data_IF_859555878683
#
_entry.id   IF_859555878683
#
_cell.length_a   1.000
_cell.length_b   1.000
_cell.length_c   1.000
_cell.angle_alpha   90.00
_cell.angle_beta   90.00
_cell.angle_gamma   90.00
#
_symmetry.space_group_name_H-M   'P 1'
#
loop_
_entity.id
_entity.type
_entity.pdbx_description
1 polymer ?
#
# COMPACT_ATOMS: atom_id res chain seq x y z
N UNK A 1 -16.08 16.87 -1.04
CA UNK A 1 -15.76 17.09 -2.85
C UNK A 1 -13.96 16.74 -2.83
N UNK A 2 -13.70 16.54 -3.77
CA UNK A 2 -12.18 16.20 -3.96
C UNK A 2 -12.02 17.37 -4.63
N UNK A 3 -10.52 18.12 -4.23
CA UNK A 3 -9.61 19.05 -4.21
C UNK A 3 -9.67 19.88 -5.97
N UNK A 4 -9.89 18.42 -7.10
CA UNK A 4 -9.75 18.42 -8.78
C UNK A 4 -10.59 17.64 -8.70
N UNK A 5 -11.62 17.58 -10.50
CA UNK A 5 -12.41 16.83 -10.53
C UNK A 5 -11.41 15.96 -11.39
N UNK A 6 -12.06 14.76 -10.84
CA UNK A 6 -11.75 13.56 -11.91
C UNK A 6 -11.82 13.61 -13.20
N UNK A 7 -10.56 13.16 -14.01
CA UNK A 7 -10.27 13.12 -15.15
C UNK A 7 -11.27 11.59 -16.08
N UNK A 8 -11.79 12.52 -17.01
CA UNK A 8 -13.08 11.43 -17.50
C UNK A 8 -12.38 9.96 -17.84
N UNK A 9 -11.83 9.42 -17.47
CA UNK A 9 -11.07 8.21 -18.01
C UNK A 9 -11.58 7.18 -17.25
N UNK A 10 -11.52 5.47 -17.38
CA UNK A 10 -12.25 4.24 -17.23
C UNK A 10 -11.04 4.07 -15.25
N UNK A 11 -12.08 3.66 -14.86
CA UNK A 11 -11.19 2.64 -13.87
C UNK A 11 -11.71 3.61 -12.39
N UNK A 12 -11.10 3.32 -11.30
CA UNK A 12 -11.92 3.85 -9.99
C UNK A 12 -11.18 5.17 -9.87
N UNK A 13 -12.17 6.06 -8.73
CA UNK A 13 -11.87 7.48 -8.43
C UNK A 13 -10.20 7.92 -8.25
N UNK A 14 -9.73 6.87 -8.04
CA UNK A 14 -8.29 7.12 -7.54
C UNK A 14 -7.58 7.25 -8.99
N UNK A 15 -7.67 6.16 -10.02
CA UNK A 15 -7.60 6.42 -11.32
C UNK A 15 -7.55 7.39 -12.18
N UNK A 16 -8.92 7.61 -11.57
CA UNK A 16 -9.69 8.93 -12.84
C UNK A 16 -8.75 10.19 -12.26
N UNK A 17 -8.58 10.14 -10.82
CA UNK A 17 -7.72 11.62 -10.51
C UNK A 17 -6.30 11.75 -10.87
N UNK A 18 -5.51 10.67 -11.36
CA UNK A 18 -4.32 10.14 -11.82
C UNK A 18 -4.57 10.71 -13.27
N UNK A 19 -5.75 10.48 -13.68
CA UNK A 19 -6.08 10.04 -15.21
C UNK A 19 -5.72 11.49 -15.80
N UNK A 20 -5.39 12.97 -15.38
CA UNK A 20 -5.08 14.21 -16.23
C UNK A 20 -3.60 14.03 -16.41
N UNK A 21 -3.35 12.70 -15.76
CA UNK A 21 -1.36 12.58 -16.56
C UNK A 21 -1.22 10.93 -16.43
N UNK A 22 -1.86 10.86 -17.52
CA UNK A 22 -1.99 9.10 -18.05
C UNK A 22 -0.53 8.13 -18.24
N UNK A 23 0.27 8.69 -19.00
CA UNK A 23 1.60 8.42 -19.07
C UNK A 23 2.27 8.32 -17.82
N UNK A 24 1.70 8.83 -16.88
CA UNK A 24 2.26 8.92 -15.17
C UNK A 24 1.50 7.38 -14.27
N UNK A 25 0.13 7.33 -14.52
CA UNK A 25 -0.99 6.55 -13.78
C UNK A 25 -0.55 5.38 -14.32
N UNK A 26 -0.61 4.99 -15.81
CA UNK A 26 0.29 3.77 -16.25
C UNK A 26 1.15 3.51 -15.90
N UNK A 27 2.27 3.75 -15.61
CA UNK A 27 3.11 3.46 -14.72
C UNK A 27 3.20 3.24 -13.71
N UNK A 28 2.60 3.95 -12.69
CA UNK A 28 2.07 4.05 -11.03
C UNK A 28 1.45 2.20 -11.02
N UNK A 29 0.52 2.75 -11.96
CA UNK A 29 -0.09 1.09 -11.42
C UNK A 29 0.42 -0.26 -11.98
N UNK A 30 1.73 -0.20 -12.99
CA UNK A 30 2.02 -1.36 -13.16
C UNK A 30 2.68 -1.78 -12.12
N UNK A 31 3.54 -0.28 -12.03
CA UNK A 31 4.65 -0.68 -10.10
C UNK A 31 3.70 -1.36 -9.41
N UNK A 32 3.13 -0.64 -9.22
CA UNK A 32 1.59 -1.34 -7.65
C UNK A 32 1.39 -2.82 -8.01
N UNK A 33 1.12 -3.17 -8.98
CA UNK A 33 0.82 -4.47 -9.48
C UNK A 33 1.84 -5.34 -9.31
N UNK A 34 3.35 -4.92 -10.01
CA UNK A 34 4.27 -5.61 -9.44
C UNK A 34 4.90 -6.08 -8.15
N UNK A 35 5.16 -4.37 -7.34
CA UNK A 35 5.78 -4.81 -5.84
C UNK A 35 4.27 -5.41 -5.21
N UNK A 36 3.41 -5.12 -5.70
CA UNK A 36 2.41 -6.36 -4.77
C UNK A 36 2.67 -7.64 -5.09
N UNK A 37 2.10 -8.01 -6.04
CA UNK A 37 2.00 -9.52 -6.16
C UNK A 37 3.44 -10.03 -6.74
N UNK A 38 4.22 -9.13 -6.68
CA UNK A 38 5.81 -10.07 -7.02
C UNK A 38 6.53 -9.91 -5.82
N UNK A 39 7.88 -10.36 -5.79
CA UNK A 39 8.72 -10.23 -5.17
C UNK A 39 9.02 -11.28 -3.89
N UNK A 40 9.33 -11.65 -2.66
CA UNK A 40 9.94 -12.19 -1.87
C UNK A 40 8.81 -11.80 -0.65
N UNK A 41 8.02 -10.76 -0.56
CA UNK A 41 6.66 -10.77 0.60
C UNK A 41 5.70 -11.03 0.15
N UNK A 42 5.07 -11.92 0.81
CA UNK A 42 3.29 -12.39 0.34
C UNK A 42 2.30 -11.39 0.04
N UNK A 43 1.79 -10.66 -0.86
CA UNK A 43 0.71 -10.15 -1.22
C UNK A 43 -0.15 -9.83 0.57
N UNK A 44 -0.42 -10.75 0.82
CA UNK A 44 -1.17 -10.82 2.33
C UNK A 44 -0.55 -9.99 3.01
N UNK A 45 0.67 -9.99 3.66
CA UNK A 45 1.31 -9.13 4.41
C UNK A 45 1.55 -8.13 4.30
N UNK A 46 1.52 -7.67 2.67
CA UNK A 46 1.58 -6.41 1.95
C UNK A 46 0.35 -5.47 1.97
N UNK A 47 -0.59 -6.06 2.17
CA UNK A 47 -1.83 -5.59 1.93
C UNK A 47 -2.33 -5.13 3.10
N UNK A 48 -1.78 -5.95 4.62
CA UNK A 48 -1.57 -5.83 6.02
C UNK A 48 -1.06 -4.07 6.42
N UNK A 49 0.15 -4.07 5.82
CA UNK A 49 1.06 -2.96 5.53
C UNK A 49 -0.21 -2.08 5.06
N UNK A 50 -0.01 -1.67 4.05
CA UNK A 50 -1.06 -0.55 2.88
C UNK A 50 -2.29 -0.60 4.03
N UNK A 51 -3.15 -1.58 4.37
CA UNK A 51 -4.34 -1.51 5.45
C UNK A 51 -3.68 -0.22 6.48
N UNK A 52 -2.62 -0.22 7.34
CA UNK A 52 -2.47 0.05 8.38
C UNK A 52 -1.58 1.19 8.25
N UNK A 53 -1.39 1.53 7.17
CA UNK A 53 -0.87 3.16 7.01
C UNK A 53 -1.85 4.15 6.46
N UNK A 54 -3.15 3.20 5.72
CA UNK A 54 -3.95 4.06 5.70
C UNK A 54 -5.09 4.98 6.67
N UNK A 55 -5.35 4.72 7.65
CA UNK A 55 -5.91 4.72 8.93
C UNK A 55 -5.15 6.35 9.26
N UNK A 56 -4.19 6.38 9.59
CA UNK A 56 -3.32 7.35 10.48
C UNK A 56 -2.62 8.19 8.55
N UNK A 57 -2.50 8.10 7.23
CA UNK A 57 -2.28 9.27 6.84
C UNK A 57 -3.73 10.01 6.08
N UNK A 58 -5.20 9.75 6.84
CA UNK A 58 -6.46 10.11 6.51
C UNK A 58 -6.79 9.90 4.97
N UNK A 59 -6.31 9.06 4.11
CA UNK A 59 -6.88 8.84 2.60
C UNK A 59 -8.09 7.79 2.90
N UNK A 60 -9.28 8.85 2.90
CA UNK A 60 -10.48 7.96 2.58
C UNK A 60 -10.75 6.98 1.84
N UNK A 61 -10.22 6.95 0.44
CA UNK A 61 -10.30 6.18 -0.92
C UNK A 61 -9.34 4.70 -0.03
N UNK A 62 -8.41 5.00 0.40
CA UNK A 62 -7.67 3.77 0.71
C UNK A 62 -8.22 2.86 1.71
N UNK A 63 -8.41 3.66 2.76
CA UNK A 63 -9.15 3.39 4.01
C UNK A 63 -10.55 2.56 3.97
N UNK A 64 -11.03 2.87 2.53
CA UNK A 64 -12.17 2.42 2.32
C UNK A 64 -12.36 0.76 1.39
N UNK A 65 -10.97 0.77 1.68
CA UNK A 65 -10.45 -0.99 0.87
C UNK A 65 -10.42 -1.59 1.58
N UNK A 66 -10.19 -1.57 2.45
CA UNK A 66 -10.21 -2.71 3.75
C UNK A 66 -9.71 -2.02 5.18
N UNK A 67 -9.78 -2.25 6.15
CA UNK A 67 -8.99 -2.16 7.69
C UNK A 67 -8.31 -3.56 8.26
N UNK A 68 -7.25 -2.72 8.63
CA UNK A 68 -6.38 -3.81 8.90
C UNK A 68 -6.65 -4.74 9.95
N UNK A 69 -6.97 -6.11 10.07
CA UNK A 69 -6.86 -6.71 10.54
C UNK A 69 -5.94 -7.70 11.91
N UNK A 70 -5.52 -6.90 12.76
CA UNK A 70 -4.22 -7.12 13.72
C UNK A 70 -4.76 -8.70 14.21
N UNK A 71 -5.57 -8.87 13.93
CA UNK A 71 -5.92 -10.46 14.90
C UNK A 71 -5.54 -11.29 14.01
N UNK A 72 -5.70 -11.67 13.17
CA UNK A 72 -4.91 -12.92 11.66
C UNK A 72 -3.48 -12.45 11.60
N UNK A 73 -2.85 -11.47 12.53
CA UNK A 73 -1.13 -11.32 11.96
C UNK A 73 -0.50 -12.53 12.63
N UNK A 74 0.44 -13.16 12.05
CA UNK A 74 1.24 -13.70 12.25
C UNK A 74 2.65 -13.23 12.72
N UNK A 75 3.93 -13.39 13.30
CA UNK A 75 4.81 -12.57 13.43
C UNK A 75 5.29 -12.02 12.81
N UNK A 76 5.44 -12.54 11.42
CA UNK A 76 6.23 -11.72 10.57
C UNK A 76 5.13 -10.10 10.02
N UNK A 77 4.05 -10.72 9.72
CA UNK A 77 3.19 -9.58 9.25
C UNK A 77 2.95 -8.42 10.45
N UNK A 78 2.80 -8.87 12.04
CA UNK A 78 2.72 -7.80 12.53
C UNK A 78 4.19 -7.04 12.82
N UNK A 79 5.54 -7.30 12.95
CA UNK A 79 7.01 -6.85 12.55
C UNK A 79 6.64 -5.85 11.19
N UNK A 80 6.14 -6.77 10.09
CA UNK A 80 6.02 -5.53 8.68
C UNK A 80 5.16 -4.76 9.15
N UNK A 81 3.91 -4.61 9.56
CA UNK A 81 2.82 -3.79 9.81
C UNK A 81 3.64 -2.43 11.14
N UNK A 82 4.24 -2.82 12.13
CA UNK A 82 4.99 -2.36 13.11
C UNK A 82 6.19 -1.25 12.32
N UNK A 83 7.02 -1.91 11.71
CA UNK A 83 7.78 -1.14 10.92
C UNK A 83 7.07 -0.17 10.00
N UNK A 84 6.61 -0.34 9.01
CA UNK A 84 5.76 0.28 7.96
C UNK A 84 4.96 1.66 8.97
N UNK A 85 4.34 1.26 9.99
CA UNK A 85 3.96 2.37 10.85
C UNK A 85 5.51 3.45 11.76
N UNK A 86 6.21 2.57 11.96
CA UNK A 86 7.68 3.29 11.96
C UNK A 86 8.00 4.10 11.44
N UNK A 87 8.38 3.88 10.49
CA UNK A 87 8.32 4.65 8.88
C UNK A 87 7.55 5.65 9.02
N UNK A 88 6.40 5.66 8.45
CA UNK A 88 5.42 6.43 8.65
C UNK A 88 5.26 7.38 9.55
N UNK A 89 5.24 7.32 11.04
CA UNK A 89 5.33 8.11 12.11
C UNK A 89 6.54 9.02 12.02
N UNK A 90 7.85 8.62 11.55
CA UNK A 90 9.04 9.26 11.44
C UNK A 90 9.43 9.78 10.10
N UNK A 91 8.00 10.07 9.10
CA UNK A 91 8.74 10.40 8.25
C UNK A 91 9.11 11.79 7.76
N UNK A 92 9.32 12.58 8.37
CA UNK A 92 9.82 13.87 8.71
C UNK A 92 11.48 13.71 9.18
N UNK A 93 12.02 12.61 9.81
CA UNK A 93 13.37 12.30 10.32
C UNK A 93 13.80 10.63 10.17
N UNK A 94 13.95 10.31 8.88
CA UNK A 94 13.98 8.51 8.67
C UNK A 94 15.66 8.57 9.30
N UNK A 95 16.48 9.46 8.57
CA UNK A 95 17.92 9.14 8.90
C UNK A 95 17.71 8.58 10.74
N UNK A 96 16.89 9.43 11.60
CA UNK A 96 17.25 9.33 12.64
C UNK A 96 16.57 8.22 13.60
N UNK A 97 16.04 7.00 12.77
CA UNK A 97 15.81 5.98 13.13
C UNK A 97 16.37 5.16 14.33
N UNK A 98 16.15 4.66 14.99
CA UNK A 98 17.01 3.76 15.51
C UNK A 98 17.50 2.29 14.52
N UNK A 99 18.88 2.25 14.96
CA UNK A 99 19.36 0.70 14.24
C UNK A 99 18.49 -0.56 15.01
N UNK A 100 18.17 -0.25 16.15
CA UNK A 100 17.60 -1.21 16.55
C UNK A 100 16.26 -2.03 16.07
N UNK A 101 15.38 -1.01 15.06
CA UNK A 101 14.57 -1.12 14.26
C UNK A 101 14.97 -2.26 13.38
N UNK A 102 16.05 -2.04 12.72
CA UNK A 102 16.68 -3.02 11.51
C UNK A 102 17.00 -4.01 12.29
N UNK A 103 17.38 -4.10 13.57
CA UNK A 103 17.92 -5.45 14.25
C UNK A 103 16.84 -6.53 14.50
N UNK A 104 15.83 -5.76 15.16
CA UNK A 104 14.43 -6.75 15.25
C UNK A 104 13.62 -7.46 14.04
N UNK A 105 13.90 -6.21 13.21
CA UNK A 105 13.44 -7.14 11.11
C UNK A 105 14.61 -8.08 10.65
N UNK A 106 15.72 -7.93 11.22
CA UNK A 106 16.90 -9.26 10.70
C UNK A 106 16.08 -10.34 11.18
N UNK A 107 15.71 -10.50 12.44
CA UNK A 107 15.24 -11.75 13.59
C UNK A 107 14.73 -12.33 12.18
N UNK A 108 13.41 -12.00 11.40
CA UNK A 108 12.27 -12.72 10.86
C UNK A 108 12.44 -12.27 9.09
N UNK A 109 13.38 -11.17 8.81
CA UNK A 109 13.58 -11.01 7.56
C UNK A 109 14.98 -10.76 6.57
N UNK A 110 15.65 -11.51 5.51
CA UNK A 110 16.65 -11.58 5.05
C UNK A 110 16.99 -9.91 4.29
N UNK A 111 17.98 -9.73 4.03
CA UNK A 111 18.35 -7.74 4.11
C UNK A 111 17.29 -7.52 2.70
N UNK A 112 17.27 -8.54 1.24
CA UNK A 112 16.40 -8.12 0.28
C UNK A 112 14.93 -7.76 0.42
N UNK A 113 14.50 -9.03 1.84
CA UNK A 113 13.15 -8.58 2.38
C UNK A 113 12.54 -7.20 2.76
N UNK A 114 13.65 -6.64 3.69
CA UNK A 114 13.78 -5.47 4.27
C UNK A 114 13.64 -4.41 3.65
N UNK A 115 14.99 -4.56 2.42
CA UNK A 115 14.49 -3.79 1.04
C UNK A 115 12.83 -3.60 0.21
N UNK A 116 12.74 -4.52 0.16
CA UNK A 116 11.17 -4.81 -0.11
C UNK A 116 10.27 -4.45 -0.01
N UNK A 117 9.99 -4.90 1.73
CA UNK A 117 9.33 -4.04 2.68
C UNK A 117 9.63 -2.24 3.25
N UNK A 118 10.41 -1.63 3.38
CA UNK A 118 11.05 -0.29 2.35
C UNK A 118 10.40 0.53 1.71
N UNK A 119 10.84 -0.21 0.49
CA UNK A 119 10.19 0.28 -1.06
C UNK A 119 8.95 0.09 -0.62
N UNK A 120 8.23 -0.81 -0.07
CA UNK A 120 6.61 -0.98 -0.35
C UNK A 120 6.11 -0.12 0.67
N UNK A 121 6.79 -0.02 1.70
CA UNK A 121 6.14 0.78 2.89
C UNK A 121 5.89 2.67 2.00
N UNK A 122 7.20 2.70 1.85
CA UNK A 122 7.07 4.25 1.12
C UNK A 122 6.27 4.57 0.04
N UNK A 123 6.35 3.42 -0.74
CA UNK A 123 5.30 3.53 -1.92
C UNK A 123 3.85 3.98 -1.40
N UNK A 124 3.38 3.00 -0.62
CA UNK A 124 2.06 3.27 0.12
C UNK A 124 1.82 4.35 0.69
N UNK A 125 3.43 4.84 1.36
CA UNK A 125 2.41 6.37 1.69
C UNK A 125 2.64 7.60 0.66
N UNK A 126 3.59 7.25 -0.23
CA UNK A 126 3.11 8.44 -1.17
C UNK A 126 1.62 8.35 -2.07
N UNK A 127 1.27 6.96 -2.42
CA UNK A 127 0.00 6.95 -2.66
C UNK A 127 -1.02 7.28 -1.65
N UNK A 128 -0.95 6.92 -0.74
CA UNK A 128 -2.04 7.34 0.10
C UNK A 128 -1.95 8.83 0.70
N UNK A 129 -0.92 9.28 0.70
CA UNK A 129 -0.67 10.83 0.68
C UNK A 129 -1.31 11.63 -0.50
N UNK A 130 -1.06 11.19 -1.93
CA UNK A 130 -1.77 11.66 -2.69
C UNK A 130 -3.44 12.05 -2.81
N UNK A 131 -4.00 10.41 -2.10
CA UNK A 131 -5.01 10.72 -2.06
C UNK A 131 -5.66 11.20 -0.81
N UNK A 132 -5.10 11.61 0.12
CA UNK A 132 -5.73 11.98 1.20
C UNK A 132 -5.13 13.81 0.46
N UNK A 133 -4.20 14.04 -0.03
CA UNK A 133 -3.79 15.41 -0.59
C UNK A 133 -5.16 15.99 -1.28
N UNK A 134 -5.53 15.08 -2.31
CA UNK A 134 -6.33 15.44 -3.11
C UNK A 134 -8.03 15.37 -2.55
N UNK A 135 -8.13 14.59 -1.82
CA UNK A 135 -9.21 14.43 -1.06
C UNK A 135 -10.39 13.65 -1.54
N UNK A 136 -9.88 12.63 -2.14
CA UNK A 136 -10.35 11.53 -2.99
C UNK A 136 -11.59 11.01 -1.85
N UNK A 137 -12.53 10.80 -2.70
CA UNK A 137 -13.93 10.35 -1.76
C UNK A 137 -13.68 8.76 -1.74
N UNK A 138 -14.19 7.90 -0.46
CA UNK A 138 -14.35 6.79 -0.02
C UNK A 138 -14.77 5.64 -1.81
N UNK A 139 -14.44 4.62 -1.76
CA UNK A 139 -14.80 3.75 -2.93
C UNK A 139 -16.37 3.30 -2.88
N UNK A 140 -16.72 3.04 -4.05
CA UNK A 140 -18.08 2.74 -3.85
C UNK A 140 -18.45 0.66 -3.84
N UNK A 141 -19.20 0.68 -3.55
CA UNK A 141 -19.48 -0.88 -2.86
C UNK A 141 -18.94 -1.71 -4.45
N UNK A 142 -18.98 -0.78 -5.95
CA UNK A 142 -18.33 -1.75 -7.14
C UNK A 142 -17.00 -1.18 -7.07
N UNK A 143 -16.66 -0.41 -6.78
CA UNK A 143 -15.11 -0.52 -7.02
C UNK A 143 -14.11 -1.37 -5.83
N UNK A 144 -15.09 -1.31 -4.69
CA UNK A 144 -14.51 -1.83 -3.51
C UNK A 144 -14.64 -3.58 -3.65
N UNK A 145 -15.42 -4.45 -4.17
CA UNK A 145 -15.55 -5.82 -5.17
C UNK A 145 -14.55 -5.69 -6.22
N UNK A 146 -14.13 -4.68 -7.56
CA UNK A 146 -13.59 -4.70 -7.90
C UNK A 146 -12.17 -4.68 -7.67
N UNK A 147 -11.89 -3.93 -6.66
CA UNK A 147 -10.67 -3.96 -5.78
C UNK A 147 -10.06 -5.50 -5.25
N UNK A 148 -11.30 -6.11 -4.72
CA UNK A 148 -11.29 -7.67 -3.81
C UNK A 148 -11.28 -8.56 -4.94
N UNK A 149 -11.61 -8.27 -6.37
CA UNK A 149 -11.49 -9.66 -7.27
C UNK A 149 -10.13 -9.16 -8.10
N UNK A 150 -9.46 -7.73 -8.58
CA UNK A 150 -8.28 -7.95 -9.06
C UNK A 150 -7.24 -8.58 -8.11
N UNK A 151 -6.88 -7.90 -6.62
CA UNK A 151 -6.53 -8.67 -5.61
C UNK A 151 -6.60 -10.13 -5.80
N UNK A 152 -7.94 -11.03 -5.69
CA UNK A 152 -7.88 -12.39 -5.32
C UNK A 152 -6.84 -12.88 -6.91
N UNK A 153 -7.26 -12.21 -8.08
CA UNK A 153 -6.89 -12.76 -9.62
C UNK A 153 -4.96 -12.44 -8.94
N UNK A 154 -4.79 -11.36 -8.40
CA UNK A 154 -3.24 -11.34 -8.41
C UNK A 154 -2.39 -12.46 -7.34
N UNK A 155 -3.19 -12.40 -6.41
CA UNK A 155 -2.88 -13.58 -5.40
C UNK A 155 -3.16 -14.92 -5.38
N UNK A 156 -3.49 -15.46 -6.47
CA UNK A 156 -3.51 -16.39 -7.36
C UNK A 156 -2.51 -17.03 -7.70
N UNK A 157 -2.48 -15.63 -9.16
CA UNK A 157 -1.20 -15.52 -9.95
C UNK A 157 0.34 -15.66 -9.20
N UNK A 158 0.65 -14.93 -7.90
CA UNK A 158 1.90 -15.71 -7.42
C UNK A 158 2.07 -16.70 -6.84
N UNK A 159 0.48 -16.80 -6.63
CA UNK A 159 0.84 -18.62 -5.95
C UNK A 159 1.28 -19.79 -6.78
N UNK A 160 0.58 -19.30 -7.92
CA UNK A 160 1.27 -20.53 -9.31
C UNK A 160 3.04 -20.65 -9.72
N UNK A 161 3.31 -18.72 -9.81
CA UNK A 161 4.68 -19.03 -9.79
C UNK A 161 5.61 -19.05 -8.87
N UNK A 162 5.49 -19.21 -7.04
CA UNK A 162 5.87 -19.38 -6.46
C UNK A 162 6.67 -21.26 -6.67
#
# INVERSE_FOLDING_TARGET
>A
MSRIEPAAVSGNVFQQMMGHRPGIMEKWFALDESMRFQGLLSPTLKEEVRRSIADGIGCRFCASLGAPDPDSHDRRTALAVAFAQTVFDNFHDLHGLDDEVFAVLKEEFSDAEIVELSIWSLFMIAGQAFGALMQIRPSTAAELDDYKDWRAAGEAAARDAA
#
